data_IF_900224786530
#
_entry.id   IF_900224786530
#
_cell.length_a   1.000
_cell.length_b   1.000
_cell.length_c   1.000
_cell.angle_alpha   90.00
_cell.angle_beta   90.00
_cell.angle_gamma   90.00
#
_symmetry.space_group_name_H-M   'P 1'
#
loop_
_entity.id
_entity.type
_entity.pdbx_description
1 polymer ?
#
# COMPACT_ATOMS: atom_id res chain seq x y z
N UNK A 1 -2.66 -16.95 18.88
CA UNK A 1 -2.90 -16.88 17.75
C UNK A 1 -1.86 -16.67 16.86
N UNK A 2 -0.87 -16.25 16.39
CA UNK A 2 -0.02 -16.53 15.29
C UNK A 2 1.36 -17.32 15.82
N UNK A 3 1.40 -17.41 16.92
CA UNK A 3 2.68 -18.74 17.27
C UNK A 3 1.83 -19.86 17.62
N UNK A 4 0.52 -19.99 17.52
CA UNK A 4 -0.32 -21.38 17.49
C UNK A 4 -0.93 -21.74 16.26
N UNK A 5 -0.23 -20.74 15.15
CA UNK A 5 -1.04 -21.70 13.62
C UNK A 5 -1.76 -20.79 13.15
N UNK A 6 -2.98 -20.68 14.19
CA UNK A 6 -4.49 -20.41 14.02
C UNK A 6 -4.69 -18.81 13.74
N UNK A 7 -5.10 -18.77 12.16
CA UNK A 7 -5.29 -17.77 11.22
C UNK A 7 -4.67 -16.10 11.70
N UNK A 8 -3.40 -16.07 11.25
CA UNK A 8 -2.82 -14.78 11.69
C UNK A 8 -1.23 -14.94 11.66
N UNK A 9 -0.95 -14.48 10.25
CA UNK A 9 0.43 -14.33 9.95
C UNK A 9 1.32 -13.28 10.58
N UNK A 10 2.56 -13.36 10.91
CA UNK A 10 3.25 -12.29 11.64
C UNK A 10 3.23 -10.88 11.03
N UNK A 11 3.24 -10.84 9.46
CA UNK A 11 3.04 -10.07 8.55
C UNK A 11 1.80 -9.06 9.11
N UNK A 12 0.65 -9.62 8.58
CA UNK A 12 -0.62 -9.44 8.82
C UNK A 12 -0.82 -8.79 10.50
N UNK A 13 0.17 -8.91 11.41
CA UNK A 13 0.25 -8.15 12.92
C UNK A 13 1.44 -7.27 12.44
N UNK A 14 2.14 -7.36 12.01
CA UNK A 14 2.84 -6.43 11.80
C UNK A 14 2.36 -5.07 10.67
N UNK A 15 1.25 -5.84 10.03
CA UNK A 15 0.64 -4.22 9.38
C UNK A 15 -0.33 -3.87 10.30
N UNK A 16 -1.36 -4.24 11.38
CA UNK A 16 -1.74 -3.57 12.19
C UNK A 16 -1.13 -2.90 13.16
N UNK A 17 0.31 -3.19 13.44
CA UNK A 17 0.99 -2.38 14.82
C UNK A 17 2.15 -1.26 14.05
N UNK A 18 2.97 -2.19 13.66
CA UNK A 18 4.21 -1.30 13.35
C UNK A 18 3.54 -0.66 11.61
N UNK A 19 3.88 -0.91 10.43
CA UNK A 19 3.55 -0.37 8.98
C UNK A 19 3.38 -1.24 8.23
N UNK A 20 2.25 -0.62 7.41
CA UNK A 20 1.93 -1.05 5.95
C UNK A 20 2.92 -1.82 5.40
N UNK A 21 3.61 -0.83 5.18
CA UNK A 21 5.13 -1.73 4.18
C UNK A 21 4.28 -0.97 2.41
N UNK A 22 5.79 -1.79 1.67
CA UNK A 22 5.86 -1.70 0.11
C UNK A 22 4.12 -2.22 -0.66
N UNK A 23 3.51 -1.53 -0.96
CA UNK A 23 2.56 -2.02 -2.00
C UNK A 23 2.97 -1.76 -3.40
N UNK A 24 2.85 -3.43 -3.97
CA UNK A 24 3.20 -3.89 -4.93
C UNK A 24 1.71 -3.40 -6.08
N UNK A 25 1.59 -3.07 -7.27
CA UNK A 25 0.87 -3.25 -8.18
C UNK A 25 1.16 -4.29 -9.79
N UNK A 26 0.72 -5.43 -9.72
CA UNK A 26 1.17 -6.01 -10.64
C UNK A 26 2.71 -6.99 -10.70
N UNK A 27 3.04 -6.95 -9.49
CA UNK A 27 4.71 -7.28 -9.54
C UNK A 27 5.93 -6.12 -9.04
N UNK A 28 5.26 -5.05 -9.57
CA UNK A 28 6.19 -3.71 -9.73
C UNK A 28 5.48 -2.56 -9.13
N UNK A 29 6.59 -1.54 -8.25
CA UNK A 29 5.63 -0.58 -7.43
C UNK A 29 5.29 0.32 -8.49
N UNK A 30 4.68 0.85 -7.97
CA UNK A 30 2.98 1.72 -8.39
C UNK A 30 3.63 2.56 -9.52
N UNK A 31 3.22 2.57 -10.95
CA UNK A 31 3.63 2.87 -12.08
C UNK A 31 2.86 4.89 -12.14
N UNK A 32 3.77 5.11 -12.60
CA UNK A 32 3.31 7.15 -13.15
C UNK A 32 2.10 6.96 -13.71
N UNK A 33 1.11 7.09 -13.23
CA UNK A 33 -0.21 6.82 -13.75
C UNK A 33 -0.53 8.46 -14.78
N UNK A 34 -0.43 9.42 -14.44
CA UNK A 34 -0.44 10.51 -14.19
C UNK A 34 0.75 11.48 -14.91
N UNK A 35 1.18 12.67 -15.70
CA UNK A 35 2.47 12.60 -16.57
C UNK A 35 3.43 12.77 -15.06
N UNK A 36 4.60 11.41 -15.58
CA UNK A 36 5.30 11.00 -14.57
C UNK A 36 5.16 11.11 -13.13
N UNK A 37 4.34 11.32 -12.44
CA UNK A 37 3.83 10.98 -11.43
C UNK A 37 2.41 10.33 -10.67
N UNK A 38 2.72 9.33 -9.75
CA UNK A 38 1.54 8.80 -9.15
C UNK A 38 -0.03 9.14 -8.76
N UNK A 39 0.67 10.29 -7.82
CA UNK A 39 -0.68 11.64 -7.59
C UNK A 39 -0.59 12.76 -7.70
N UNK A 40 -1.86 13.39 -8.04
CA UNK A 40 -1.82 14.88 -8.19
C UNK A 40 -1.29 15.79 -6.77
N UNK A 41 -1.09 14.91 -6.01
CA UNK A 41 -0.95 15.55 -4.64
C UNK A 41 0.89 14.99 -4.29
N UNK A 42 1.89 14.97 -5.91
CA UNK A 42 2.92 14.59 -5.28
C UNK A 42 3.85 15.77 -6.80
N UNK A 43 4.84 16.06 -6.76
CA UNK A 43 5.38 17.01 -7.45
C UNK A 43 6.07 16.00 -8.77
N UNK A 44 5.85 16.49 -9.68
CA UNK A 44 6.25 15.68 -11.08
C UNK A 44 7.82 15.24 -10.67
N UNK A 45 7.68 14.28 -11.08
CA UNK A 45 9.26 13.40 -11.53
C UNK A 45 9.53 12.52 -9.74
N UNK A 46 8.59 12.94 -8.57
CA UNK A 46 9.33 12.65 -7.36
C UNK A 46 9.10 11.04 -6.60
N UNK A 47 10.48 10.46 -6.74
CA UNK A 47 10.47 9.65 -6.54
C UNK A 47 11.04 9.04 -5.01
N UNK A 48 10.20 9.94 -3.98
CA UNK A 48 9.81 9.32 -2.86
C UNK A 48 9.73 7.98 -2.25
N UNK A 49 9.81 7.04 -1.57
CA UNK A 49 8.62 6.23 -1.17
C UNK A 49 7.71 6.37 -1.00
N UNK A 50 6.64 7.41 -0.19
CA UNK A 50 5.31 7.68 -0.06
C UNK A 50 4.78 7.70 -1.47
N UNK A 51 5.52 8.82 -2.87
CA UNK A 51 5.16 8.91 -3.95
C UNK A 51 5.31 7.63 -5.15
N UNK A 52 5.83 6.44 -4.40
CA UNK A 52 5.79 5.18 -4.90
C UNK A 52 5.48 4.14 -3.86
N UNK A 53 4.41 4.52 -3.29
CA UNK A 53 3.30 2.83 -2.53
C UNK A 53 3.55 2.71 -1.48
N UNK A 54 4.84 3.18 -0.95
CA UNK A 54 5.21 2.92 0.87
C UNK A 54 4.34 3.18 1.40
N UNK A 55 3.39 2.57 2.57
CA UNK A 55 2.70 3.02 3.40
C UNK A 55 3.49 2.83 4.74
N UNK A 56 3.95 4.14 5.33
CA UNK A 56 4.65 4.18 6.71
C UNK A 56 3.57 3.78 7.66
N UNK A 57 2.83 4.35 7.84
CA UNK A 57 1.73 4.28 8.70
C UNK A 57 1.10 2.88 9.11
N UNK A 58 0.58 2.56 10.13
CA UNK A 58 -0.24 0.98 10.85
C UNK A 58 -1.50 1.60 10.70
N UNK A 59 -2.49 0.19 10.51
CA UNK A 59 -3.95 0.23 10.62
C UNK A 59 -4.17 0.36 11.66
N UNK A 60 -3.42 0.81 13.34
CA UNK A 60 -3.74 0.84 14.33
C UNK A 60 -3.76 2.87 14.65
N UNK A 61 -2.57 3.14 14.23
CA UNK A 61 -2.44 4.68 13.90
C UNK A 61 -3.30 5.50 12.64
N UNK A 62 -4.13 4.71 11.90
CA UNK A 62 -4.46 5.20 10.88
C UNK A 62 -3.78 5.91 9.41
N UNK A 63 -4.99 5.45 8.33
CA UNK A 63 -3.61 5.93 7.08
C UNK A 63 -4.19 7.20 6.45
N UNK A 64 -3.18 7.97 6.12
CA UNK A 64 -3.20 9.12 5.14
C UNK A 64 -4.20 9.02 4.05
N UNK A 65 -4.78 9.86 3.22
CA UNK A 65 -5.66 9.72 1.82
C UNK A 65 -4.96 9.12 1.18
N UNK A 66 -3.13 9.52 0.64
CA UNK A 66 -2.98 8.59 -0.15
C UNK A 66 -2.20 7.01 -0.01
N UNK A 67 -1.94 7.14 1.49
CA UNK A 67 -1.82 5.72 1.79
C UNK A 67 -3.02 4.75 1.22
N UNK A 68 -3.95 5.43 1.97
CA UNK A 68 -5.32 4.09 1.65
C UNK A 68 -5.80 4.42 0.08
N UNK A 69 -5.06 5.37 -0.85
CA UNK A 69 -5.50 5.15 -2.09
C UNK A 69 -4.45 3.93 -2.84
N UNK A 70 -2.94 3.89 -2.24
CA UNK A 70 -2.30 3.23 -2.84
C UNK A 70 -2.42 1.43 -2.10
N UNK A 71 -3.18 1.52 -1.03
CA UNK A 71 -3.15 0.27 -0.36
C UNK A 71 -4.78 -0.16 -1.18
N UNK A 72 -5.57 0.66 -1.59
CA UNK A 72 -6.81 -0.30 -2.32
C UNK A 72 -6.31 -0.13 -3.45
N UNK A 73 -5.46 0.10 -4.19
CA UNK A 73 -5.06 -0.14 -5.49
C UNK A 73 -4.13 -1.40 -5.56
N UNK A 74 -3.15 -1.76 -4.38
CA UNK A 74 -2.86 -2.96 -4.50
C UNK A 74 -3.76 -4.22 -4.04
N UNK A 75 -5.16 -3.88 -3.04
CA UNK A 75 -5.89 -4.43 -3.05
C UNK A 75 -7.11 -5.11 -4.30
N UNK A 76 -7.12 -4.16 -4.87
CA UNK A 76 -7.92 -4.45 -6.38
C UNK A 76 -8.10 -4.92 -6.85
N UNK A 77 -6.23 -5.32 -7.36
CA UNK A 77 -5.53 -6.21 -8.36
C UNK A 77 -6.22 -7.78 -8.19
N UNK A 78 -6.70 -8.19 -7.05
CA UNK A 78 -7.25 -9.86 -6.29
C UNK A 78 -8.71 -9.23 -7.01
N UNK A 79 -9.60 -8.26 -7.23
CA UNK A 79 -10.95 -8.21 -7.10
C UNK A 79 -11.12 -7.07 -8.84
N UNK A 80 -10.55 -7.47 -9.81
CA UNK A 80 -10.81 -7.01 -10.93
C UNK A 80 -10.33 -8.50 -11.41
N UNK A 81 -11.88 -9.56 -11.06
CA UNK A 81 -12.59 -9.55 -11.61
C UNK A 81 -13.98 -8.48 -11.19
N UNK A 82 -13.46 -7.78 -12.09
CA UNK A 82 -15.20 -6.75 -12.29
C UNK A 82 -15.00 -6.62 -14.03
N UNK A 83 -15.42 -7.71 -14.44
CA UNK A 83 -16.01 -7.49 -15.48
C UNK A 83 -16.34 -8.95 -15.76
#
# INVERSE_FOLDING_TARGET
MAVCGSKGSFINISQMIACVGQQAISGHRPPDGFDKRSLPHFEKLQKTPEAKGFVENSFFSGLTPTEFFFHTMGGKLYSVCFL
#
